data_IF_220337254177
#
_entry.id   IF_220337254177
#
_cell.length_a   1.000
_cell.length_b   1.000
_cell.length_c   1.000
_cell.angle_alpha   90.00
_cell.angle_beta   90.00
_cell.angle_gamma   90.00
#
_symmetry.space_group_name_H-M   'P 1'
#
loop_
_entity.id
_entity.type
_entity.pdbx_description
1 polymer ?
#
# COMPACT_ATOMS: atom_id res chain seq x y z
N UNK A 1 -10.31 20.17 6.21
CA UNK A 1 -11.21 19.86 5.23
C UNK A 1 -10.16 19.35 3.95
N UNK A 2 -9.17 19.98 3.31
CA UNK A 2 -8.88 19.18 2.39
C UNK A 2 -8.09 17.68 1.99
N UNK A 3 -7.42 18.06 3.54
CA UNK A 3 -6.44 16.59 3.77
C UNK A 3 -7.40 15.22 4.21
N UNK A 4 -8.39 15.37 4.37
CA UNK A 4 -9.27 14.35 4.41
C UNK A 4 -9.75 13.71 3.20
N UNK A 5 -10.00 13.94 2.79
CA UNK A 5 -10.08 14.08 0.99
C UNK A 5 -9.63 13.05 0.53
N UNK A 6 -8.10 13.52 0.11
CA UNK A 6 -6.67 12.37 0.03
C UNK A 6 -6.42 11.58 0.58
N UNK A 7 -6.85 11.78 1.76
CA UNK A 7 -6.08 10.31 2.62
C UNK A 7 -7.09 9.25 2.67
N UNK A 8 -8.73 9.47 2.01
CA UNK A 8 -9.95 8.89 2.26
C UNK A 8 -9.76 8.43 0.41
N UNK A 9 -9.49 9.00 -0.64
CA UNK A 9 -9.40 8.97 -1.79
C UNK A 9 -8.54 7.59 -1.90
N UNK A 10 -7.35 7.91 -1.84
CA UNK A 10 -6.25 6.76 -1.67
C UNK A 10 -6.19 5.30 -1.29
N UNK A 11 -7.31 5.35 -0.19
CA UNK A 11 -7.65 4.14 0.23
C UNK A 11 -8.93 3.30 -0.27
N UNK A 12 -9.95 4.13 -0.90
CA UNK A 12 -10.42 4.03 -1.94
C UNK A 12 -10.14 3.70 -3.11
N UNK A 13 -9.01 4.02 -3.99
CA UNK A 13 -8.81 3.63 -5.06
C UNK A 13 -7.53 2.43 -5.45
N UNK A 14 -6.29 2.64 -4.54
CA UNK A 14 -5.08 2.01 -4.91
C UNK A 14 -5.76 0.16 -4.29
N UNK A 15 -6.81 -0.24 -3.71
CA UNK A 15 -6.55 -1.77 -3.30
C UNK A 15 -7.56 -1.96 -4.81
N UNK A 16 -8.59 -1.72 -5.32
CA UNK A 16 -8.69 -1.91 -6.91
C UNK A 16 -7.48 -2.04 -7.82
N UNK A 17 -6.61 -0.82 -7.76
CA UNK A 17 -5.71 -0.80 -9.03
C UNK A 17 -4.63 -2.51 -9.20
N UNK A 18 -4.87 -3.39 -7.43
CA UNK A 18 -3.80 -4.26 -7.69
C UNK A 18 -4.60 -5.26 -8.21
N UNK A 19 -6.05 -5.42 -8.46
CA UNK A 19 -6.41 -6.18 -9.35
C UNK A 19 -6.34 -6.70 -10.24
N UNK A 20 -5.97 -5.95 -11.70
CA UNK A 20 -5.09 -5.94 -12.71
C UNK A 20 -4.24 -7.22 -12.75
N UNK A 21 -2.89 -6.03 -12.26
CA UNK A 21 -1.42 -6.86 -11.83
C UNK A 21 -1.55 -8.65 -11.09
N UNK A 22 -2.57 -8.51 -10.03
CA UNK A 22 -2.73 -9.63 -10.21
C UNK A 22 -3.16 -10.98 -10.68
N UNK A 23 -4.39 -10.50 -11.29
CA UNK A 23 -4.86 -12.07 -12.71
C UNK A 23 -4.03 -11.52 -13.40
N UNK A 24 -3.07 -10.46 -13.87
CA UNK A 24 -2.25 -11.13 -15.23
C UNK A 24 -0.93 -11.85 -14.56
N UNK A 25 -0.64 -11.89 -12.97
CA UNK A 25 0.81 -12.41 -12.86
C UNK A 25 -0.07 -14.25 -12.55
N UNK A 26 -1.56 -14.26 -11.85
CA UNK A 26 -2.18 -15.88 -11.83
C UNK A 26 -2.40 -16.38 -13.09
N UNK A 27 -2.72 -15.24 -14.45
CA UNK A 27 -2.95 -16.35 -16.10
C UNK A 27 -0.95 -16.61 -16.14
N UNK A 28 -0.42 -15.82 -16.35
CA UNK A 28 0.68 -15.75 -16.04
C UNK A 28 1.64 -17.52 -15.02
N UNK A 29 1.30 -17.39 -14.25
CA UNK A 29 1.61 -19.09 -13.69
C UNK A 29 0.34 -20.40 -13.82
N UNK A 30 -0.60 -19.69 -14.48
CA UNK A 30 -1.39 -20.79 -15.04
C UNK A 30 -0.51 -21.39 -16.28
N UNK A 31 -0.04 -20.38 -17.13
CA UNK A 31 0.29 -20.27 -18.65
C UNK A 31 1.56 -20.77 -18.88
N UNK A 32 2.66 -20.15 -17.79
CA UNK A 32 3.89 -20.90 -17.89
C UNK A 32 4.28 -21.73 -17.07
N UNK A 33 4.27 -22.94 -17.19
CA UNK A 33 5.28 -24.14 -16.41
C UNK A 33 6.30 -23.55 -15.70
N UNK A 34 7.55 -22.98 -16.37
CA UNK A 34 9.20 -22.99 -16.10
C UNK A 34 8.94 -21.80 -14.85
N UNK A 35 7.84 -20.81 -15.10
CA UNK A 35 7.42 -19.43 -14.31
C UNK A 35 6.57 -19.23 -13.11
N UNK A 36 6.25 -20.80 -13.08
CA UNK A 36 5.00 -21.20 -12.55
C UNK A 36 5.01 -20.38 -11.05
N UNK A 37 6.15 -20.79 -10.44
CA UNK A 37 6.32 -20.46 -8.71
C UNK A 37 6.65 -18.73 -8.52
N UNK A 38 7.42 -18.30 -9.76
CA UNK A 38 7.70 -16.86 -9.83
C UNK A 38 6.55 -16.35 -9.91
N UNK A 39 5.63 -16.84 -11.13
CA UNK A 39 3.97 -15.58 -11.25
C UNK A 39 3.83 -15.54 -10.30
N UNK A 40 3.27 -17.17 -9.60
CA UNK A 40 2.72 -17.45 -7.92
C UNK A 40 3.16 -16.47 -7.40
N UNK A 41 4.36 -16.26 -7.06
CA UNK A 41 4.59 -15.49 -5.76
C UNK A 41 4.76 -13.99 -5.72
N UNK A 42 4.38 -13.42 -7.62
CA UNK A 42 3.97 -12.02 -7.83
C UNK A 42 2.87 -12.11 -8.27
N UNK A 43 2.05 -12.81 -7.86
CA UNK A 43 0.46 -12.65 -8.04
C UNK A 43 0.63 -12.50 -6.61
N UNK A 44 0.51 -13.59 -5.49
CA UNK A 44 0.60 -13.51 -3.84
C UNK A 44 0.87 -11.80 -3.49
N UNK A 45 1.86 -11.51 -3.54
CA UNK A 45 2.60 -10.08 -3.31
C UNK A 45 1.83 -8.87 -3.66
N UNK A 46 1.21 -9.38 -4.56
CA UNK A 46 0.60 -8.27 -5.77
C UNK A 46 -0.87 -8.14 -4.67
N UNK A 47 -2.05 -9.27 -4.31
CA UNK A 47 -2.87 -9.47 -3.74
C UNK A 47 -2.76 -9.22 -2.23
N UNK A 48 -1.70 -9.37 -1.41
CA UNK A 48 -1.53 -9.08 -0.73
C UNK A 48 -1.27 -7.59 0.32
N UNK A 49 -0.81 -6.61 -0.60
CA UNK A 49 -1.25 -5.09 -0.89
C UNK A 49 -2.71 -4.53 -0.72
N UNK A 50 -3.32 -5.28 -1.12
CA UNK A 50 -4.57 -4.71 -1.13
C UNK A 50 -5.16 -4.31 0.64
N UNK A 51 -4.97 -6.08 0.87
CA UNK A 51 -5.57 -5.86 2.75
C UNK A 51 -4.70 -5.30 3.23
N UNK A 52 -2.99 -5.09 3.19
CA UNK A 52 -2.21 -4.68 3.94
C UNK A 52 -2.60 -2.73 3.83
N UNK A 53 -3.00 -2.36 2.59
CA UNK A 53 -3.14 -0.93 2.43
C UNK A 53 -5.15 -1.04 3.16
N UNK A 54 -5.80 -1.78 3.17
CA UNK A 54 -7.29 -1.54 3.46
C UNK A 54 -7.01 -1.41 5.64
N UNK A 55 -6.25 -2.08 5.75
CA UNK A 55 -6.34 -2.74 7.23
C UNK A 55 -4.87 -1.90 8.03
N UNK A 56 -3.81 -2.22 7.33
CA UNK A 56 -2.81 -1.44 8.01
C UNK A 56 -2.56 0.02 7.73
N UNK A 57 -2.66 0.68 6.83
CA UNK A 57 -2.62 1.55 6.00
C UNK A 57 -3.95 2.86 6.35
N UNK A 58 -5.16 1.97 6.77
CA UNK A 58 -6.33 2.50 6.84
C UNK A 58 -6.56 2.86 8.20
N UNK A 59 -6.46 2.01 9.44
CA UNK A 59 -5.73 2.20 10.61
C UNK A 59 -4.99 3.61 11.18
N UNK A 60 -3.95 3.82 10.29
CA UNK A 60 -3.17 4.86 10.79
C UNK A 60 -3.44 6.19 9.76
N UNK A 61 -3.88 5.87 9.05
CA UNK A 61 -4.64 7.18 8.23
C UNK A 61 -5.92 8.08 8.99
N UNK A 62 -7.00 7.06 10.16
CA UNK A 62 -7.99 7.06 10.59
C UNK A 62 -7.05 7.75 12.19
N UNK A 63 -6.04 7.20 11.87
CA UNK A 63 -5.44 8.07 13.44
C UNK A 63 -5.04 9.21 13.48
N UNK A 64 -4.56 9.47 12.08
CA UNK A 64 -3.71 10.56 11.89
C UNK A 64 -5.44 11.89 11.77
N UNK A 65 -5.92 11.56 11.01
CA UNK A 65 -7.35 12.47 10.76
C UNK A 65 -8.10 12.31 12.34
N UNK A 66 -8.00 11.70 12.94
CA UNK A 66 -8.27 12.09 14.59
C UNK A 66 -7.51 12.99 15.06
N UNK A 67 -6.37 12.80 15.19
CA UNK A 67 -5.35 13.67 15.70
C UNK A 67 -5.38 14.53 15.12
N UNK A 68 -5.40 15.39 14.00
CA UNK A 68 -5.24 16.68 13.21
C UNK A 68 -6.73 17.23 13.70
N UNK A 69 -8.08 16.69 13.94
CA UNK A 69 -9.17 17.26 14.01
C UNK A 69 -8.60 17.76 15.57
N UNK A 70 -8.19 17.01 16.14
CA UNK A 70 -7.94 17.02 17.75
C UNK A 70 -6.66 18.87 17.84
N UNK A 71 -6.03 18.94 16.84
CA UNK A 71 -4.82 19.74 17.43
C UNK A 71 -5.69 20.84 16.09
N UNK A 72 -6.69 21.09 15.36
CA UNK A 72 -7.12 21.79 14.67
C UNK A 72 -8.29 22.64 15.62
N UNK A 73 -8.86 21.79 16.67
CA UNK A 73 -9.52 22.10 17.32
C UNK A 73 -9.16 23.04 18.92
N UNK A 74 -8.01 21.85 19.42
CA UNK A 74 -7.25 22.87 20.14
C UNK A 74 -6.47 23.56 20.05
N UNK A 75 -6.08 24.77 20.41
CA UNK A 75 -4.69 25.30 19.94
C UNK A 75 -4.20 24.74 21.23
N UNK A 76 -3.12 24.55 20.59
CA UNK A 76 -1.41 24.01 21.43
C UNK A 76 -1.41 22.59 22.35
N UNK A 77 -1.24 22.03 22.03
CA UNK A 77 -0.39 20.94 22.93
C UNK A 77 0.69 20.40 22.64
N UNK A 78 1.93 20.33 22.86
CA UNK A 78 3.68 19.93 21.97
C UNK A 78 3.17 18.89 22.02
N UNK A 79 2.66 17.99 23.02
CA UNK A 79 2.61 16.26 22.95
C UNK A 79 1.96 15.59 22.04
N UNK A 80 0.18 16.47 21.93
CA UNK A 80 -0.41 16.15 20.41
C UNK A 80 0.32 16.27 18.83
N UNK A 81 1.17 17.19 19.13
CA UNK A 81 1.83 17.76 17.79
C UNK A 81 2.80 16.76 17.19
N UNK A 82 3.70 16.35 18.41
CA UNK A 82 4.99 14.93 18.51
C UNK A 82 3.98 13.63 17.86
N UNK A 83 2.66 13.37 18.42
CA UNK A 83 2.38 12.35 18.36
C UNK A 83 2.01 12.20 16.65
N UNK A 84 1.46 13.04 16.06
CA UNK A 84 0.95 14.02 15.01
C UNK A 84 2.38 13.31 13.78
N UNK A 85 3.89 13.98 14.57
CA UNK A 85 4.49 13.65 13.52
C UNK A 85 4.87 12.25 13.31
N UNK A 86 4.79 11.64 14.59
CA UNK A 86 5.18 10.20 14.71
C UNK A 86 4.02 9.09 13.51
N UNK A 87 2.75 9.76 13.52
CA UNK A 87 2.06 8.90 12.92
C UNK A 87 1.95 8.99 11.43
N UNK A 88 2.68 10.72 10.64
CA UNK A 88 2.97 11.22 9.41
C UNK A 88 4.17 10.28 8.95
N UNK A 89 5.31 10.11 9.94
CA UNK A 89 6.82 9.37 10.01
C UNK A 89 6.28 7.70 9.02
N UNK A 90 5.52 7.59 10.28
CA UNK A 90 4.89 6.01 9.68
C UNK A 90 4.28 5.81 8.59
N UNK A 91 3.36 6.80 8.40
CA UNK A 91 2.60 6.85 7.43
C UNK A 91 3.09 6.90 5.74
N UNK A 92 4.62 7.13 5.77
CA UNK A 92 5.42 7.48 4.89
C UNK A 92 5.83 6.34 4.71
N UNK A 93 6.74 5.51 5.68
CA UNK A 93 7.38 4.59 5.82
C UNK A 93 6.44 3.30 4.80
N UNK A 94 5.13 3.45 5.64
CA UNK A 94 4.09 2.36 5.46
C UNK A 94 4.22 2.91 3.43
N UNK A 95 3.80 3.98 2.73
CA UNK A 95 4.02 4.53 1.88
C UNK A 95 4.78 3.57 0.89
N UNK A 96 5.84 3.93 1.43
CA UNK A 96 7.64 3.23 1.13
C UNK A 96 7.31 2.13 0.78
N UNK A 97 7.15 0.87 2.02
CA UNK A 97 7.26 0.08 1.60
C UNK A 97 5.92 -0.73 1.05
N UNK A 98 4.54 0.14 0.99
CA UNK A 98 3.68 -0.20 -0.13
C UNK A 98 4.38 -0.07 -1.51
N UNK A 99 5.26 0.99 -2.17
CA UNK A 99 6.20 0.78 -3.12
C UNK A 99 6.82 -0.32 -3.34
N UNK A 100 7.56 -0.72 -2.67
CA UNK A 100 8.36 -2.15 -2.56
C UNK A 100 7.77 -3.27 -3.25
N UNK A 101 6.87 -3.75 -2.63
CA UNK A 101 6.33 -4.60 -2.80
C UNK A 101 5.27 -4.87 -4.78
N UNK A 102 5.14 -3.87 -5.13
CA UNK A 102 5.21 -4.55 -6.60
C UNK A 102 6.48 -3.70 -7.15
N UNK A 103 7.08 -3.30 -6.97
CA UNK A 103 8.89 -3.33 -7.65
C UNK A 103 8.97 -4.58 -7.42
N UNK A 104 9.19 -5.08 -6.18
CA UNK A 104 9.91 -6.55 -6.33
C UNK A 104 9.15 -7.50 -6.88
N UNK A 105 7.74 -7.61 -7.18
CA UNK A 105 6.86 -8.03 -8.15
C UNK A 105 7.29 -8.03 -9.51
N UNK A 106 7.42 -6.67 -9.90
CA UNK A 106 7.72 -5.90 -11.52
C UNK A 106 8.98 -6.93 -11.54
N UNK A 107 10.39 -6.78 -10.74
CA UNK A 107 11.67 -7.23 -11.17
C UNK A 107 11.87 -8.59 -11.22
N UNK A 108 10.97 -9.28 -10.45
CA UNK A 108 10.50 -10.89 -9.94
C UNK A 108 10.00 -11.47 -11.88
N UNK A 109 9.33 -10.86 -12.49
CA UNK A 109 8.46 -10.77 -13.21
C UNK A 109 8.71 -10.61 -14.60
N UNK A 110 9.96 -9.50 -14.87
CA UNK A 110 10.86 -9.05 -16.06
C UNK A 110 12.18 -10.19 -16.16
N UNK A 111 12.25 -10.28 -14.99
CA UNK A 111 13.81 -11.22 -14.96
C UNK A 111 13.30 -12.88 -15.57
N UNK A 112 11.99 -13.09 -14.55
CA UNK A 112 11.65 -14.32 -15.55
C UNK A 112 11.03 -14.19 -17.40
N UNK A 113 10.94 -12.95 -17.28
CA UNK A 113 10.76 -13.04 -19.18
C UNK A 113 12.02 -13.07 -20.10
N UNK A 114 12.73 -12.31 -19.36
CA UNK A 114 14.81 -12.32 -19.50
C UNK A 114 15.32 -13.51 -19.67
N UNK A 115 14.89 -14.52 -18.87
CA UNK A 115 15.52 -15.96 -18.76
C UNK A 115 14.65 -17.39 -19.30
N UNK A 116 13.50 -17.14 -20.31
CA UNK A 116 13.25 -18.07 -21.13
C UNK A 116 13.14 -17.29 -22.38
#
# INVERSE_FOLDING_TARGET
>A
MRFRTFYTAGLTIFPFLVILPTASFAFLAWRVAAGRMAYGFAAASTFVAAPFTLLVQGMTTKAIISKADVVESKTRGGSEAEGLEALLDRWALLNGIKGLLPLLGAVVGLSTILMC
#
